data_IF_105629447116
#
_entry.id   IF_105629447116
#
_cell.length_a   1.000
_cell.length_b   1.000
_cell.length_c   1.000
_cell.angle_alpha   90.00
_cell.angle_beta   90.00
_cell.angle_gamma   90.00
#
_symmetry.space_group_name_H-M   'P 1'
#
loop_
_entity.id
_entity.type
_entity.pdbx_description
1 polymer ?
#
# COMPACT_ATOMS: atom_id res chain seq x y z
N UNK A 1 8.53 2.39 17.76
CA UNK A 1 9.44 1.88 16.50
C UNK A 1 9.99 2.26 15.74
N UNK A 2 10.77 4.03 15.95
CA UNK A 2 11.78 4.48 15.09
C UNK A 2 12.82 3.73 14.84
N UNK A 3 13.27 2.86 16.54
CA UNK A 3 14.54 2.27 16.00
C UNK A 3 14.85 1.09 15.13
N UNK A 4 13.57 0.42 14.74
CA UNK A 4 13.14 -0.73 13.61
C UNK A 4 13.38 0.02 12.15
N UNK A 5 12.85 1.44 11.67
CA UNK A 5 13.51 1.79 10.30
C UNK A 5 14.77 2.24 10.52
N UNK A 6 15.13 3.17 11.41
CA UNK A 6 16.55 3.12 11.56
C UNK A 6 18.35 2.04 11.24
N UNK A 7 17.63 1.35 11.70
CA UNK A 7 18.18 -0.29 11.87
C UNK A 7 17.82 -0.59 9.97
N UNK A 8 17.04 -0.95 9.81
CA UNK A 8 17.27 -1.35 8.52
C UNK A 8 17.96 -0.09 7.28
N UNK A 9 17.42 1.05 7.60
CA UNK A 9 18.14 1.96 6.99
C UNK A 9 19.92 1.84 7.26
N UNK A 10 20.39 1.48 8.14
CA UNK A 10 21.76 1.31 8.51
C UNK A 10 22.14 0.17 7.82
N UNK A 11 21.68 -0.56 7.54
CA UNK A 11 22.08 -1.92 6.68
C UNK A 11 22.67 -1.69 5.20
N UNK A 12 22.23 -0.29 4.54
CA UNK A 12 22.26 -0.18 3.19
C UNK A 12 21.20 -0.93 2.02
N UNK A 13 19.95 -1.06 2.67
CA UNK A 13 18.95 -1.36 1.80
C UNK A 13 18.54 -0.53 1.23
N UNK A 14 18.66 -1.60 -0.42
CA UNK A 14 17.93 -0.23 -1.46
C UNK A 14 16.16 -0.21 -1.39
N UNK A 15 15.73 -1.26 -1.13
CA UNK A 15 14.47 -1.99 -1.34
C UNK A 15 14.01 -2.26 0.46
N UNK A 16 12.55 -1.64 0.73
CA UNK A 16 12.33 -1.89 1.90
C UNK A 16 10.64 -2.71 1.51
N UNK A 17 10.57 -3.25 2.43
CA UNK A 17 9.77 -4.03 2.10
C UNK A 17 8.32 -4.10 3.48
N UNK A 18 7.67 -3.25 3.91
CA UNK A 18 6.48 -3.28 4.91
C UNK A 18 4.99 -3.74 4.60
N UNK A 19 4.68 -4.61 5.69
CA UNK A 19 3.29 -5.39 5.29
C UNK A 19 2.22 -4.84 6.77
N UNK A 20 1.71 -3.60 6.20
CA UNK A 20 0.86 -2.88 7.30
C UNK A 20 1.06 -2.61 8.74
N UNK A 21 2.36 -1.43 8.07
CA UNK A 21 3.24 -0.71 9.11
C UNK A 21 2.41 0.24 9.69
N UNK A 22 1.17 0.49 9.36
CA UNK A 22 0.17 1.44 10.00
C UNK A 22 -0.42 1.08 11.15
N UNK A 23 -0.37 -0.36 11.60
CA UNK A 23 -1.33 -0.86 12.56
C UNK A 23 -0.32 -0.74 13.77
N UNK A 24 -1.49 -0.67 14.81
CA UNK A 24 -0.64 -0.13 16.16
C UNK A 24 0.19 1.07 16.42
N UNK A 25 0.44 1.73 15.00
CA UNK A 25 0.49 3.26 15.40
C UNK A 25 -0.08 4.31 15.62
N UNK A 26 0.48 4.95 17.03
CA UNK A 26 -0.43 6.84 16.89
C UNK A 26 0.60 7.12 15.54
N UNK A 27 -0.44 8.69 15.94
CA UNK A 27 -0.40 9.29 14.65
C UNK A 27 0.97 10.09 14.83
N UNK A 28 1.46 10.54 15.91
CA UNK A 28 2.61 10.63 15.25
C UNK A 28 3.96 9.99 14.54
N UNK A 29 3.49 8.70 15.14
CA UNK A 29 4.62 7.88 14.49
C UNK A 29 4.21 7.60 13.32
N UNK A 30 3.10 7.45 12.96
CA UNK A 30 2.55 7.00 11.64
C UNK A 30 3.28 8.69 10.47
N UNK A 31 3.34 9.72 11.16
CA UNK A 31 3.90 11.01 10.52
C UNK A 31 5.44 10.71 10.10
N UNK A 32 5.91 10.63 11.33
CA UNK A 32 7.46 10.23 11.15
C UNK A 32 7.53 9.09 10.01
N UNK A 33 6.99 8.03 10.16
CA UNK A 33 7.15 6.82 9.15
C UNK A 33 6.90 7.55 7.81
N UNK A 34 5.74 8.34 7.51
CA UNK A 34 5.71 8.82 6.08
C UNK A 34 6.80 9.75 5.66
N UNK A 35 7.09 10.39 6.30
CA UNK A 35 8.43 11.35 6.66
C UNK A 35 10.10 10.66 6.03
N UNK A 36 10.09 9.50 6.42
CA UNK A 36 11.10 8.67 6.63
C UNK A 36 11.18 8.17 5.23
N UNK A 37 9.91 7.75 4.92
CA UNK A 37 9.58 6.83 3.48
C UNK A 37 9.45 7.98 2.41
N UNK A 38 8.97 9.07 2.48
CA UNK A 38 9.35 10.48 1.38
C UNK A 38 10.82 10.50 1.24
N UNK A 39 11.85 10.79 2.49
CA UNK A 39 13.35 11.03 2.18
C UNK A 39 14.16 9.36 1.83
N UNK A 40 12.82 8.24 1.79
CA UNK A 40 14.20 7.23 1.75
C UNK A 40 14.55 7.25 0.03
N UNK A 41 15.88 7.11 -0.43
CA UNK A 41 16.54 7.28 -1.64
C UNK A 41 16.74 6.01 -2.47
N UNK A 42 15.52 4.78 -1.95
CA UNK A 42 15.61 3.95 -2.10
C UNK A 42 14.24 3.76 -2.62
N UNK A 43 13.61 2.45 -2.57
CA UNK A 43 12.73 1.78 -3.45
C UNK A 43 11.76 1.02 -2.11
N UNK A 44 10.47 1.67 -1.76
CA UNK A 44 9.14 0.89 -0.80
C UNK A 44 8.18 -0.07 -1.56
N UNK A 45 8.20 -0.74 -1.06
CA UNK A 45 6.82 -1.72 -1.26
C UNK A 45 6.32 -1.74 -0.16
N UNK A 46 4.92 -0.97 0.13
CA UNK A 46 4.03 -1.19 1.39
C UNK A 46 2.61 -1.66 1.20
N UNK A 47 1.98 -2.44 1.80
CA UNK A 47 1.25 -3.18 1.75
C UNK A 47 0.17 -2.20 3.56
N UNK A 48 -1.43 -2.08 3.15
CA UNK A 48 -1.54 -1.13 3.51
C UNK A 48 -3.00 -0.80 3.14
N UNK A 49 -3.46 -0.87 4.31
CA UNK A 49 -5.43 -0.67 4.46
C UNK A 49 -5.24 1.14 4.19
N UNK A 50 -4.78 1.88 4.81
CA UNK A 50 -5.28 3.04 5.03
C UNK A 50 -4.82 3.69 3.97
N UNK A 51 -6.17 4.14 3.41
CA UNK A 51 -5.98 5.31 1.72
C UNK A 51 -5.30 6.68 2.11
N UNK A 52 -5.16 7.15 3.24
CA UNK A 52 -4.82 8.33 3.83
C UNK A 52 -3.32 8.66 3.81
N UNK A 53 -2.55 7.01 4.30
CA UNK A 53 -0.99 7.18 3.91
C UNK A 53 -1.05 7.01 2.83
N UNK A 54 -1.70 6.15 2.09
CA UNK A 54 -1.20 5.46 0.81
C UNK A 54 -1.47 6.54 -0.49
N UNK A 55 -2.30 7.75 -0.03
CA UNK A 55 -2.33 9.05 -0.90
C UNK A 55 -1.21 9.94 -0.90
N UNK A 56 -0.39 9.79 0.40
CA UNK A 56 0.70 10.85 0.69
C UNK A 56 1.93 10.01 0.63
N UNK A 57 2.07 8.43 0.32
CA UNK A 57 3.67 8.07 0.10
C UNK A 57 3.45 7.60 -1.02
N UNK A 58 2.32 6.78 -1.62
CA UNK A 58 2.42 6.03 -2.97
C UNK A 58 2.76 6.73 -4.35
N UNK A 59 3.74 6.09 -5.25
CA UNK A 59 3.63 6.63 -6.52
C UNK A 59 3.22 5.41 -7.50
N UNK A 60 3.09 4.50 -6.99
CA UNK A 60 2.16 3.44 -7.84
C UNK A 60 1.60 2.94 -6.94
N UNK A 61 0.46 2.19 -7.50
CA UNK A 61 -0.43 1.36 -6.37
C UNK A 61 -0.65 -0.42 -7.67
N UNK A 62 -0.57 -0.94 -7.04
CA UNK A 62 -0.61 -2.68 -7.02
C UNK A 62 -1.74 -3.23 -6.56
N UNK A 63 -3.07 -2.98 -7.41
CA UNK A 63 -4.60 -3.13 -6.75
C UNK A 63 -4.52 -4.80 -7.54
N UNK A 64 -5.74 -5.52 -6.52
CA UNK A 64 -6.08 -6.33 -6.70
C UNK A 64 -7.40 -6.63 -6.82
N UNK A 65 -8.29 -7.10 -7.82
CA UNK A 65 -9.06 -6.10 -8.54
C UNK A 65 -10.40 -7.66 -8.62
N UNK A 66 -9.75 -8.26 -7.80
CA UNK A 66 -11.15 -9.59 -7.76
C UNK A 66 -10.39 -10.75 -8.95
N UNK A 67 -10.90 -11.83 -9.75
CA UNK A 67 -10.34 -12.93 -10.37
C UNK A 67 -8.99 -13.07 -10.88
N UNK A 68 -8.32 -13.24 -9.74
CA UNK A 68 -6.65 -13.00 -9.29
C UNK A 68 -6.38 -11.88 -10.32
N UNK A 69 -7.17 -10.76 -10.83
CA UNK A 69 -6.37 -9.89 -11.68
C UNK A 69 -5.66 -8.76 -10.56
N UNK A 70 -4.38 -8.64 -11.15
CA UNK A 70 -3.78 -7.51 -10.63
C UNK A 70 -3.33 -5.94 -11.73
N UNK A 71 -3.47 -4.87 -11.21
CA UNK A 71 -3.39 -3.88 -11.98
C UNK A 71 -2.48 -3.03 -11.23
N UNK A 72 -1.51 -2.83 -12.44
CA UNK A 72 -0.43 -1.55 -11.89
C UNK A 72 -0.72 -0.37 -11.92
N UNK A 73 -0.88 0.83 -11.76
CA UNK A 73 -1.08 2.01 -11.81
C UNK A 73 -0.28 3.10 -11.10
N UNK A 74 0.21 3.60 -12.01
CA UNK A 74 1.47 5.01 -11.42
C UNK A 74 0.19 5.94 -11.12
N UNK A 75 0.34 6.68 -10.09
CA UNK A 75 -0.13 7.51 -9.24
C UNK A 75 -0.54 7.41 -7.52
N UNK A 76 -1.50 7.82 -6.77
CA UNK A 76 -1.61 7.85 -5.37
C UNK A 76 -2.77 6.65 -5.45
N UNK A 77 -3.25 6.67 -4.20
CA UNK A 77 -4.56 6.11 -3.86
C UNK A 77 -5.89 6.83 -4.48
N UNK A 78 -6.01 7.61 -4.29
CA UNK A 78 -7.00 8.56 -4.96
C UNK A 78 -7.41 8.83 -6.51
N UNK A 79 -6.35 8.72 -7.26
CA UNK A 79 -6.15 8.58 -8.69
C UNK A 79 -6.53 7.07 -9.40
N UNK A 80 -5.86 6.12 -8.54
CA UNK A 80 -6.47 4.62 -8.83
C UNK A 80 -7.69 4.66 -8.30
N UNK A 81 -8.40 4.94 -7.52
CA UNK A 81 -9.82 4.71 -7.05
C UNK A 81 -10.48 5.56 -8.36
N UNK A 82 -10.47 6.98 -8.83
CA UNK A 82 -10.88 7.58 -9.52
C UNK A 82 -10.75 6.82 -10.87
N UNK A 83 -10.05 6.45 -11.15
CA UNK A 83 -9.75 5.39 -12.62
C UNK A 83 -10.47 4.27 -12.53
N UNK A 84 -10.58 3.45 -11.31
CA UNK A 84 -11.46 2.27 -10.77
C UNK A 84 -12.65 2.39 -11.12
N UNK A 85 -13.42 4.00 -10.74
CA UNK A 85 -14.79 4.03 -10.74
C UNK A 85 -15.23 4.08 -12.37
N UNK A 86 -14.12 4.95 -12.92
CA UNK A 86 -14.34 5.12 -14.96
C UNK A 86 -14.33 3.92 -15.19
N UNK A 87 -13.29 3.09 -14.69
CA UNK A 87 -13.81 1.45 -15.32
C UNK A 87 -14.28 0.56 -15.52
N UNK A 88 -15.42 0.35 -13.66
CA UNK A 88 -16.03 -0.62 -13.66
C UNK A 88 -17.26 0.33 -12.96
N UNK A 89 -17.26 1.70 -13.40
CA UNK A 89 -19.05 2.49 -12.39
C UNK A 89 -19.10 1.78 -11.30
N UNK A 90 -20.48 1.44 -10.90
CA UNK A 90 -21.14 1.12 -9.83
C UNK A 90 -20.90 -0.38 -9.01
N UNK A 91 -19.87 -1.04 -10.00
CA UNK A 91 -19.21 -2.04 -9.46
C UNK A 91 -17.99 -1.80 -8.69
N UNK A 92 -17.47 -0.72 -8.72
CA UNK A 92 -16.05 -0.20 -8.24
C UNK A 92 -16.62 -0.35 -6.60
N UNK A 93 -17.87 0.09 -6.08
CA UNK A 93 -18.31 0.21 -4.55
C UNK A 93 -18.59 -1.07 -4.02
N UNK A 94 -18.62 -2.10 -4.63
CA UNK A 94 -19.42 -3.21 -4.72
C UNK A 94 -18.37 -4.10 -3.72
N UNK A 95 -18.06 -4.58 -2.67
CA UNK A 95 -17.35 -5.85 -2.38
C UNK A 95 -18.09 -6.93 -2.49
N UNK A 96 -16.93 -7.48 -3.50
CA UNK A 96 -17.40 -8.78 -3.99
C UNK A 96 -16.79 -9.54 -3.77
N UNK A 97 -16.88 -10.54 -2.29
CA UNK A 97 -16.32 -11.64 -2.02
C UNK A 97 -15.54 -12.39 -2.59
N UNK A 98 -14.52 -12.74 -2.77
CA UNK A 98 -13.57 -13.37 -3.10
C UNK A 98 -14.04 -15.21 -2.89
N UNK A 99 -14.33 -15.75 -3.67
CA UNK A 99 -14.97 -17.41 -3.24
C UNK A 99 -13.58 -18.20 -3.61
N UNK A 100 -12.88 -18.41 -2.80
CA UNK A 100 -11.06 -19.26 -3.11
C UNK A 100 -12.19 -20.69 -3.22
N UNK A 101 -11.40 -21.31 -3.92
CA UNK A 101 -11.24 -22.44 -4.20
C UNK A 101 -11.03 -23.25 -3.38
N UNK A 102 -11.38 -24.37 -2.29
CA UNK A 102 -10.51 -24.74 -1.49
C UNK A 102 -9.54 -25.56 -2.11
N UNK A 103 -8.74 -25.58 -1.62
CA UNK A 103 -6.93 -26.48 -2.00
C UNK A 103 -7.37 -27.81 -1.84
N UNK A 104 -7.17 -28.42 -2.61
CA UNK A 104 -7.40 -30.42 -2.48
C UNK A 104 -6.12 -30.60 -2.08
N UNK A 105 -5.79 -30.97 -0.92
CA UNK A 105 -4.86 -32.14 -0.61
C UNK A 105 -4.27 -33.16 -1.34
#
# INVERSE_FOLDING_TARGET
NRVHLAKILKSGANVILLDEPTNDLDVETLRALEEALLAFPGCAVVISHDRYFLDRIATHILAFEGDSQVVWFEGNYEDYHADLKRRLGDEADQPHRIKYKPLTR
#
